data_IF_687474368448
#
_entry.id   IF_687474368448
#
_cell.length_a   1.000
_cell.length_b   1.000
_cell.length_c   1.000
_cell.angle_alpha   90.00
_cell.angle_beta   90.00
_cell.angle_gamma   90.00
#
_symmetry.space_group_name_H-M   'P 1'
#
loop_
_entity.id
_entity.type
_entity.pdbx_description
1 polymer ?
#
# COMPACT_ATOMS: atom_id res chain seq x y z
N UNK A 1 -5.25 -4.01 -3.90
CA UNK A 1 -3.65 -3.87 -3.23
C UNK A 1 -3.39 -4.62 -2.82
N UNK A 2 -2.28 -5.71 -2.67
CA UNK A 2 -1.14 -6.84 -1.70
C UNK A 2 -1.51 -6.22 -0.47
N UNK A 3 -1.98 -6.36 0.71
CA UNK A 3 -1.54 -6.02 2.01
C UNK A 3 -1.53 -7.21 3.07
N UNK A 4 -0.49 -6.76 4.06
CA UNK A 4 -0.34 -7.82 5.21
C UNK A 4 -1.29 -7.41 6.76
N UNK A 5 -1.26 -8.32 7.58
CA UNK A 5 -1.83 -7.32 8.98
C UNK A 5 -0.59 -7.61 9.66
N UNK A 6 0.36 -7.44 9.62
CA UNK A 6 1.60 -7.15 10.00
C UNK A 6 1.30 -6.39 11.24
N UNK A 7 2.24 -5.64 12.12
CA UNK A 7 2.58 -4.71 13.07
C UNK A 7 3.61 -3.44 12.31
N UNK A 8 2.94 -2.57 12.04
CA UNK A 8 3.68 -1.87 11.43
C UNK A 8 4.74 -0.65 12.13
N UNK A 9 5.73 0.16 11.79
CA UNK A 9 6.73 0.83 12.11
C UNK A 9 6.33 2.21 11.51
N UNK A 10 6.96 3.01 11.34
CA UNK A 10 7.32 4.48 10.82
C UNK A 10 7.35 4.61 9.51
N UNK A 11 7.88 3.80 8.21
CA UNK A 11 8.55 3.64 7.39
C UNK A 11 6.86 2.94 6.88
N UNK A 12 6.59 2.12 6.86
CA UNK A 12 5.55 1.27 6.43
C UNK A 12 4.58 2.61 5.68
N UNK A 13 4.01 1.73 4.89
CA UNK A 13 2.76 2.31 4.29
C UNK A 13 1.62 1.67 4.46
N UNK A 14 1.10 2.30 5.65
CA UNK A 14 -0.39 1.87 7.00
C UNK A 14 -1.73 2.33 5.88
N UNK A 15 -2.52 1.22 6.16
CA UNK A 15 -3.45 0.97 5.78
C UNK A 15 -5.22 1.03 6.66
N UNK A 16 -6.05 1.69 6.06
CA UNK A 16 -6.96 1.41 6.95
C UNK A 16 -8.57 0.61 6.34
N UNK A 17 -9.52 -0.19 6.24
CA UNK A 17 -10.62 -0.06 5.50
C UNK A 17 -12.25 0.67 6.27
N UNK A 18 -13.02 0.82 4.90
CA UNK A 18 -14.01 1.57 5.23
C UNK A 18 -15.35 0.47 5.42
N UNK A 19 -16.46 0.90 5.96
CA UNK A 19 -17.85 -0.05 5.97
C UNK A 19 -17.82 -1.07 4.89
N UNK A 20 -17.21 -0.96 3.65
CA UNK A 20 -17.77 -2.05 2.82
C UNK A 20 -16.68 -2.53 2.54
N UNK A 21 -15.45 -2.56 3.41
CA UNK A 21 -14.27 -3.12 3.12
C UNK A 21 -13.14 -2.54 2.18
N UNK A 22 -13.18 -1.38 1.57
CA UNK A 22 -12.43 -0.90 0.42
C UNK A 22 -11.57 0.29 1.42
N UNK A 23 -10.13 -0.02 1.11
CA UNK A 23 -9.15 1.09 1.91
C UNK A 23 -9.59 2.26 2.12
N UNK A 24 -9.41 2.84 2.85
CA UNK A 24 -10.02 4.22 2.99
C UNK A 24 -9.12 5.14 3.72
N UNK A 25 -8.17 4.70 4.33
CA UNK A 25 -6.69 5.69 4.93
C UNK A 25 -5.31 4.74 4.17
N UNK A 26 -4.33 5.47 3.50
CA UNK A 26 -3.26 4.93 2.88
C UNK A 26 -2.49 5.95 3.20
N UNK A 27 -1.83 5.87 3.91
CA UNK A 27 -0.42 6.79 4.42
C UNK A 27 1.02 6.03 5.18
N UNK A 28 2.25 6.76 5.30
CA UNK A 28 3.14 6.21 6.65
C UNK A 28 2.41 6.95 7.70
N UNK A 29 1.58 7.44 7.83
CA UNK A 29 1.22 8.50 9.33
C UNK A 29 -0.47 7.80 9.44
N UNK A 30 -0.83 7.06 8.98
CA UNK A 30 -2.23 6.27 9.19
C UNK A 30 -2.05 6.08 10.87
N UNK A 31 -3.35 5.85 11.64
CA UNK A 31 -3.17 5.60 12.74
C UNK A 31 -4.46 4.64 13.29
N UNK A 32 -4.20 3.53 13.84
CA UNK A 32 -4.77 2.35 14.04
C UNK A 32 -4.87 1.60 13.02
N UNK A 33 -3.34 1.51 12.06
CA UNK A 33 -3.59 0.79 10.68
C UNK A 33 -3.77 -0.71 11.75
N UNK A 34 -4.20 -1.54 10.30
CA UNK A 34 -4.66 -2.94 10.03
C UNK A 34 -3.34 -3.57 9.69
N UNK A 35 -2.57 -2.95 8.82
CA UNK A 35 -1.28 -3.52 8.69
C UNK A 35 -0.64 -2.99 7.53
N UNK A 36 0.04 -3.40 7.03
CA UNK A 36 1.00 -2.54 5.62
C UNK A 36 0.35 -2.84 4.08
N UNK A 37 0.93 -1.90 3.14
CA UNK A 37 0.27 -2.29 1.87
C UNK A 37 1.85 -2.97 1.07
N UNK A 38 2.02 -4.56 0.55
CA UNK A 38 3.05 -4.71 0.24
C UNK A 38 3.43 -4.68 -1.19
N UNK A 39 3.17 -3.41 -1.53
CA UNK A 39 3.79 -2.63 -3.15
C UNK A 39 3.56 -3.28 -4.15
N UNK A 40 2.38 -4.27 -3.68
CA UNK A 40 2.15 -5.13 -5.42
C UNK A 40 -0.01 -4.33 -5.62
N UNK A 41 0.17 -3.88 -6.59
CA UNK A 41 -0.97 -3.20 -6.96
C UNK A 41 -1.51 -3.45 -8.65
N UNK A 42 -3.06 -3.75 -8.49
CA UNK A 42 -3.67 -4.01 -9.28
C UNK A 42 -4.62 -2.61 -9.59
N UNK A 43 -4.43 -1.76 -10.72
CA UNK A 43 -5.01 -0.75 -11.02
C UNK A 43 -5.85 -1.37 -12.69
N UNK A 44 -7.28 -1.01 -12.21
CA UNK A 44 -8.39 -1.33 -13.24
C UNK A 44 -8.09 -0.55 -13.89
N UNK A 45 -8.81 -0.36 -15.60
CA UNK A 45 -9.11 0.44 -16.55
C UNK A 45 -9.66 1.51 -16.36
N UNK A 46 -10.63 1.10 -15.57
CA UNK A 46 -11.40 2.61 -14.78
C UNK A 46 -11.07 3.36 -13.89
N UNK A 47 -9.90 3.21 -12.95
CA UNK A 47 -9.38 3.65 -12.08
C UNK A 47 -7.98 4.45 -12.43
N UNK A 48 -7.43 4.19 -13.58
CA UNK A 48 -6.02 4.46 -14.44
C UNK A 48 -6.17 5.20 -14.22
N UNK A 49 -7.19 6.37 -14.96
CA UNK A 49 -6.67 7.95 -15.39
C UNK A 49 -7.06 8.73 -14.09
N UNK A 50 -7.39 8.54 -13.15
CA UNK A 50 -7.93 9.10 -11.83
C UNK A 50 -6.38 9.01 -11.55
N UNK A 51 -5.54 7.94 -11.28
CA UNK A 51 -4.84 7.77 -10.42
C UNK A 51 -3.70 8.23 -11.64
N UNK A 52 -3.20 8.07 -12.40
CA UNK A 52 -2.65 9.04 -13.33
C UNK A 52 -2.50 10.34 -12.79
N UNK A 53 -3.40 11.11 -13.18
CA UNK A 53 -3.57 12.51 -12.50
C UNK A 53 -3.51 12.69 -11.29
N UNK A 54 -3.59 12.10 -10.22
CA UNK A 54 -3.08 12.25 -9.19
C UNK A 54 -1.38 12.03 -8.93
N UNK A 55 -0.88 10.82 -9.67
CA UNK A 55 0.51 11.13 -9.68
C UNK A 55 1.04 11.81 -10.17
N UNK A 56 0.50 12.95 -11.44
CA UNK A 56 1.43 13.96 -11.71
C UNK A 56 1.02 15.35 -10.50
N UNK A 57 0.19 14.94 -10.06
CA UNK A 57 0.16 15.97 -8.78
C UNK A 57 1.12 15.86 -7.94
N UNK A 58 1.42 15.01 -7.33
CA UNK A 58 2.27 14.30 -5.77
C UNK A 58 3.64 15.14 -6.48
N UNK A 59 4.35 15.81 -5.58
CA UNK A 59 5.63 16.32 -5.58
C UNK A 59 6.62 14.89 -5.83
N UNK A 60 7.67 15.45 -6.17
CA UNK A 60 8.80 14.85 -6.59
C UNK A 60 9.60 13.91 -5.55
N UNK A 61 9.27 14.48 -4.06
CA UNK A 61 9.74 13.49 -3.16
C UNK A 61 8.47 12.58 -2.44
N UNK A 62 7.36 12.89 -2.77
CA UNK A 62 5.93 11.74 -2.83
C UNK A 62 6.39 10.23 -2.73
N UNK A 63 6.12 9.61 -1.95
CA UNK A 63 5.81 7.64 -2.13
C UNK A 63 5.32 7.83 -3.44
N UNK A 64 5.17 6.39 -3.59
CA UNK A 64 4.43 5.94 -4.55
C UNK A 64 2.45 5.94 -4.70
N UNK A 65 2.23 5.79 -3.12
CA UNK A 65 1.06 5.35 -2.50
C UNK A 65 0.34 6.64 -2.28
N UNK A 66 1.24 7.70 -2.08
CA UNK A 66 0.49 9.22 -1.74
C UNK A 66 -0.27 9.69 -3.15
N UNK A 67 -0.21 8.95 -4.68
CA UNK A 67 -0.89 9.46 -5.82
C UNK A 67 -2.42 8.35 -5.42
N UNK A 68 -2.38 7.06 -5.06
CA UNK A 68 -3.59 6.43 -4.43
C UNK A 68 -4.13 6.84 -3.23
N UNK A 69 -3.15 7.79 -2.37
CA UNK A 69 -4.17 8.17 -1.37
C UNK A 69 -5.06 9.07 -2.18
N UNK A 70 -4.13 10.38 -2.81
CA UNK A 70 -5.10 11.46 -3.59
C UNK A 70 -5.90 11.26 -4.52
N UNK A 71 -5.78 9.60 -5.06
CA UNK A 71 -7.11 9.63 -5.85
C UNK A 71 -8.34 8.93 -4.62
N UNK A 72 -7.81 8.26 -3.92
CA UNK A 72 -8.53 7.71 -3.00
C UNK A 72 -9.78 9.02 -2.75
N UNK A 73 -9.00 10.00 -1.63
CA UNK A 73 -9.15 11.02 -1.24
C UNK A 73 -10.29 12.33 -1.58
N UNK A 74 -9.65 12.11 -3.48
CA UNK A 74 -10.30 13.36 -4.03
C UNK A 74 -11.18 12.97 -5.09
N UNK A 75 -10.88 11.44 -5.58
CA UNK A 75 -11.65 10.89 -7.01
C UNK A 75 -12.39 9.84 -6.40
N UNK A 76 -12.71 9.47 -5.36
CA UNK A 76 -13.46 8.20 -4.77
C UNK A 76 -12.79 7.13 -5.48
N UNK A 77 -11.77 6.81 -5.97
CA UNK A 77 -11.59 5.28 -6.21
C UNK A 77 -11.25 4.51 -5.66
N UNK A 78 -11.64 3.06 -6.16
CA UNK A 78 -11.92 1.98 -4.85
C UNK A 78 -11.21 1.04 -4.80
N UNK A 79 -10.06 0.96 -4.42
CA UNK A 79 -9.04 0.23 -3.95
C UNK A 79 -9.51 -1.29 -2.41
N UNK A 80 -9.15 -2.59 -3.25
CA UNK A 80 -9.78 -3.24 -2.34
C UNK A 80 -8.31 -4.26 -1.88
N UNK A 81 -8.09 -4.27 -0.56
CA UNK A 81 -7.11 -4.62 0.06
C UNK A 81 -7.66 -6.43 0.20
N UNK A 82 -6.33 -6.66 -0.69
CA UNK A 82 -6.08 -8.39 -0.85
C UNK A 82 -5.04 -8.60 0.37
N UNK A 83 -5.41 -9.39 1.23
CA UNK A 83 -4.63 -9.84 2.35
C UNK A 83 -4.05 -11.30 1.95
N UNK A 84 -2.72 -10.74 2.13
CA UNK A 84 -1.71 -12.07 2.12
C UNK A 84 -0.98 -12.38 2.89
N UNK A 85 -1.13 -12.42 3.90
CA UNK A 85 -0.52 -12.60 5.01
C UNK A 85 -0.06 -13.69 5.49
N UNK A 86 -0.63 -14.96 4.56
CA UNK A 86 -0.77 -16.17 4.27
C UNK A 86 0.41 -16.83 3.63
N UNK A 87 0.74 -15.76 3.06
CA UNK A 87 2.22 -15.69 1.62
C UNK A 87 3.74 -14.99 1.82
N UNK A 88 4.45 -15.64 1.67
CA UNK A 88 5.52 -14.78 1.79
C UNK A 88 6.09 -13.88 0.57
N UNK A 89 5.81 -12.19 1.38
CA UNK A 89 6.86 -11.19 0.21
C UNK A 89 7.07 -10.41 1.68
N UNK A 90 8.32 -9.88 0.71
CA UNK A 90 9.49 -9.47 1.42
C UNK A 90 9.99 -8.24 0.45
N UNK A 91 10.19 -6.74 1.11
CA UNK A 91 10.74 -5.99 0.20
C UNK A 91 11.85 -5.84 0.68
N UNK A 92 13.28 -5.51 -0.07
CA UNK A 92 14.88 -5.95 0.10
C UNK A 92 15.37 -4.18 -0.24
N UNK A 93 15.14 -4.08 0.87
CA UNK A 93 16.24 -2.21 1.00
C UNK A 93 17.29 -2.40 1.73
N UNK A 94 17.72 -3.40 2.50
CA UNK A 94 18.66 -3.55 3.73
C UNK A 94 18.86 -4.89 3.58
N UNK A 95 20.58 -4.87 4.02
CA UNK A 95 21.25 -6.26 4.40
C UNK A 95 20.19 -7.79 4.83
N UNK A 96 19.55 -6.58 6.15
CA UNK A 96 18.34 -7.55 7.09
C UNK A 96 17.45 -7.89 6.63
N UNK A 97 16.75 -7.61 5.49
CA UNK A 97 15.92 -8.04 4.38
C UNK A 97 16.04 -8.88 3.51
N UNK A 98 17.21 -8.84 3.46
CA UNK A 98 18.30 -9.99 2.26
C UNK A 98 18.04 -11.43 2.63
N UNK A 99 18.60 -11.01 4.07
CA UNK A 99 18.94 -12.46 5.17
C UNK A 99 17.41 -12.80 5.67
N UNK A 100 15.68 -12.52 6.08
CA UNK A 100 14.79 -12.49 5.97
C UNK A 100 14.54 -13.03 4.53
N UNK A 101 14.61 -12.49 3.15
CA UNK A 101 14.22 -13.22 2.20
C UNK A 101 14.93 -14.67 1.92
N UNK A 102 16.39 -14.65 1.97
CA UNK A 102 16.83 -15.89 2.52
C UNK A 102 16.41 -16.88 3.55
N UNK A 103 16.07 -16.66 4.09
CA UNK A 103 15.34 -17.71 5.46
C UNK A 103 14.08 -18.14 4.48
N UNK A 104 13.35 -17.46 4.09
CA UNK A 104 12.03 -17.91 3.84
C UNK A 104 12.02 -18.76 2.60
N UNK A 105 13.07 -18.32 1.52
CA UNK A 105 13.31 -19.39 0.23
C UNK A 105 14.30 -20.96 0.41
N UNK A 106 14.00 -21.41 1.80
CA UNK A 106 14.22 -22.68 2.45
C UNK A 106 13.53 -23.37 2.60
#
# INVERSE_FOLDING_TARGET
>A
MCVNTSTTAEEEVKYTVDENGFIKELSKTVKNALGEAVGINFISASEKSAFIKELEACAVQDYFERGLELAIEKDGIKLEPVDISDLFAVEVDFQADLDRANEGLK
#
